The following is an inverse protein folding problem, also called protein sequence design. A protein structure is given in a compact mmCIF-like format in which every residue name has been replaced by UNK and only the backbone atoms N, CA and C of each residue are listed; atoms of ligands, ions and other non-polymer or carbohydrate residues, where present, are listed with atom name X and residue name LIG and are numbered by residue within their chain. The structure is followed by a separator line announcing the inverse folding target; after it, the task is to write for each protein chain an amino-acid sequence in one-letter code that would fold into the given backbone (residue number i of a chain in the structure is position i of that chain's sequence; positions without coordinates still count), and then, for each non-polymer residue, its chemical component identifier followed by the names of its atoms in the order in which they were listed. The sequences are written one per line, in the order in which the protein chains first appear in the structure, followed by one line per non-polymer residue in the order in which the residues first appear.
data_IF_815544551882
#
_entry.id   IF_815544551882
#
_cell.length_a   1.000
_cell.length_b   1.000
_cell.length_c   1.000
_cell.angle_alpha   90.00
_cell.angle_beta   90.00
_cell.angle_gamma   90.00
#
_symmetry.space_group_name_H-M   'P 1'
#
loop_
_entity.id
_entity.type
_entity.pdbx_description
1 polymer ?
#
# COMPACT_ATOMS: atom_id res chain seq x y z
N UNK A 1 -18.55 -16.90 -6.38
CA UNK A 1 -18.27 -15.44 -5.82
C UNK A 1 -17.75 -14.80 -6.90
N UNK A 2 -18.12 -13.42 -6.69
CA UNK A 2 -17.74 -12.23 -8.02
C UNK A 2 -16.40 -12.22 -8.03
N UNK A 3 -15.98 -12.10 -8.86
CA UNK A 3 -13.90 -11.20 -8.77
C UNK A 3 -13.76 -10.33 -10.05
N UNK A 4 -12.93 -10.00 -9.99
CA UNK A 4 -12.70 -8.72 -11.11
C UNK A 4 -11.23 -9.96 -11.84
N UNK A 5 -11.42 -11.07 -12.98
CA UNK A 5 -10.18 -11.80 -13.23
C UNK A 5 -9.56 -11.59 -14.50
N UNK A 6 -8.30 -11.24 -14.30
CA UNK A 6 -6.75 -10.76 -15.57
C UNK A 6 -7.03 -12.47 -16.23
N UNK A 7 -7.79 -12.25 -17.40
CA UNK A 7 -7.40 -13.53 -18.08
C UNK A 7 -6.10 -13.55 -19.16
N UNK A 8 -5.58 -12.41 -19.66
CA UNK A 8 -4.74 -11.95 -20.40
C UNK A 8 -4.38 -10.63 -20.46
N UNK A 9 -3.33 -10.07 -21.24
CA UNK A 9 -3.04 -8.86 -21.42
C UNK A 9 -4.44 -7.61 -21.80
N UNK A 10 -4.38 -7.00 -21.43
CA UNK A 10 -6.04 -6.28 -21.36
C UNK A 10 -7.14 -7.18 -21.27
N UNK A 11 -7.07 -8.17 -20.83
CA UNK A 11 -8.64 -8.70 -20.90
C UNK A 11 -8.72 -8.75 -19.19
N UNK A 12 -9.54 -8.07 -18.49
CA UNK A 12 -9.87 -8.44 -17.32
C UNK A 12 -11.72 -8.57 -17.38
N UNK A 13 -11.94 -9.03 -16.48
CA UNK A 13 -13.51 -9.83 -16.99
C UNK A 13 -14.15 -9.23 -15.52
N UNK A 14 -14.83 -9.12 -15.19
CA UNK A 14 -16.47 -9.30 -14.25
C UNK A 14 -16.99 -10.51 -13.80
N UNK A 15 -16.51 -11.56 -13.03
CA UNK A 15 -17.47 -12.82 -13.08
C UNK A 15 -17.30 -13.56 -12.19
N UNK A 16 -18.03 -14.34 -12.46
CA UNK A 16 -18.42 -15.79 -11.10
C UNK A 16 -17.32 -16.29 -11.27
N UNK A 17 -16.22 -17.05 -10.12
CA UNK A 17 -15.42 -17.95 -9.72
C UNK A 17 -15.97 -18.78 -8.71
N UNK A 18 -15.23 -19.91 -8.27
CA UNK A 18 -15.31 -20.50 -7.04
C UNK A 18 -14.92 -19.83 -5.96
N UNK A 19 -15.57 -19.45 -4.77
CA UNK A 19 -15.09 -19.33 -3.64
C UNK A 19 -14.33 -20.22 -2.86
N UNK A 20 -13.26 -19.58 -2.41
CA UNK A 20 -11.78 -20.44 -1.73
C UNK A 20 -12.32 -21.03 -0.42
N UNK A 21 -11.38 -21.86 -0.31
CA UNK A 21 -11.69 -22.46 1.26
C UNK A 21 -10.28 -21.97 1.86
N UNK A 22 -10.69 -21.84 3.16
CA UNK A 22 -9.01 -21.50 4.00
C UNK A 22 -8.22 -22.93 4.27
N UNK A 23 -6.91 -23.26 4.22
CA UNK A 23 -6.37 -24.49 4.35
C UNK A 23 -5.93 -24.06 5.65
N UNK A 24 -5.18 -25.11 6.41
CA UNK A 24 -4.53 -25.30 7.58
C UNK A 24 -3.59 -23.61 8.09
N UNK A 25 -4.13 -23.23 8.62
CA UNK A 25 -3.28 -22.54 9.05
C UNK A 25 -3.55 -20.87 8.15
N UNK A 26 -4.72 -20.68 7.23
CA UNK A 26 -5.33 -20.00 6.60
C UNK A 26 -6.30 -19.00 7.32
N UNK A 27 -7.09 -18.25 7.04
CA UNK A 27 -8.51 -17.52 7.04
C UNK A 27 -8.67 -17.29 5.68
N UNK A 28 -10.19 -17.27 5.40
CA UNK A 28 -11.00 -16.63 4.45
C UNK A 28 -11.09 -15.35 4.87
N UNK A 29 -10.97 -14.12 4.26
CA UNK A 29 -11.74 -12.63 4.45
C UNK A 29 -12.65 -12.43 3.67
N UNK A 30 -13.69 -11.93 4.42
CA UNK A 30 -14.87 -11.64 3.43
C UNK A 30 -14.33 -10.04 3.04
N UNK A 31 -13.75 -9.10 1.95
CA UNK A 31 -13.41 -8.21 1.29
C UNK A 31 -14.67 -7.12 1.53
N UNK A 32 -14.31 -6.26 2.24
CA UNK A 32 -15.26 -4.65 2.25
C UNK A 32 -14.71 -3.70 1.71
N UNK A 33 -13.54 -3.33 1.48
CA UNK A 33 -12.73 -2.45 0.87
C UNK A 33 -11.17 -3.02 0.02
N UNK A 34 -10.90 -2.91 -1.44
CA UNK A 34 -9.80 -2.86 -1.56
C UNK A 34 -9.38 -1.79 -2.12
N UNK A 35 -8.11 -1.48 -2.58
CA UNK A 35 -7.49 -0.56 -3.17
C UNK A 35 -6.80 -0.85 -4.63
N UNK A 36 -6.58 0.45 -5.14
CA UNK A 36 -6.34 -0.45 -6.50
C UNK A 36 -4.58 0.66 -6.20
N UNK A 37 -3.73 -0.30 -6.32
CA UNK A 37 -2.17 0.17 -6.71
C UNK A 37 -1.75 0.58 -8.17
N UNK A 38 -1.08 1.34 -7.93
CA UNK A 38 0.12 1.47 -9.84
C UNK A 38 0.63 0.86 -10.31
N UNK A 39 0.81 -0.47 -9.49
CA UNK A 39 1.43 -1.80 -9.62
C UNK A 39 0.53 -2.96 -10.37
N UNK A 40 -0.79 -2.28 -10.20
CA UNK A 40 -1.95 -3.40 -11.13
C UNK A 40 -1.80 -2.88 -12.16
N UNK A 41 -1.25 -1.75 -12.36
CA UNK A 41 -1.79 -0.83 -13.94
C UNK A 41 -1.14 -2.05 -15.23
N UNK A 42 0.58 -2.08 -14.97
CA UNK A 42 0.85 -2.93 -16.03
C UNK A 42 1.07 -4.71 -15.40
N UNK A 43 0.40 -4.89 -14.25
CA UNK A 43 -0.28 -6.46 -14.38
C UNK A 43 -1.47 -6.66 -15.27
N UNK A 44 -2.42 -5.70 -15.44
CA UNK A 44 -3.46 -5.77 -16.23
C UNK A 44 -2.64 -5.59 -17.75
N UNK A 45 -2.39 -4.52 -18.44
CA UNK A 45 -2.56 -3.76 -19.65
C UNK A 45 -0.60 -3.77 -19.97
N UNK A 46 0.05 -4.36 -19.22
CA UNK A 46 1.42 -4.47 -19.47
C UNK A 46 1.65 -6.10 -19.26
N UNK A 47 2.95 -6.56 -19.12
CA UNK A 47 3.85 -7.73 -18.86
C UNK A 47 4.16 -8.57 -17.85
N UNK A 48 3.56 -7.30 -16.82
CA UNK A 48 4.02 -7.62 -15.30
C UNK A 48 3.10 -8.29 -14.70
N UNK A 49 2.11 -9.38 -14.86
CA UNK A 49 1.38 -10.30 -14.77
C UNK A 49 1.99 -11.68 -14.58
N UNK A 50 2.12 -12.52 -13.49
CA UNK A 50 3.16 -13.59 -12.82
C UNK A 50 2.38 -15.17 -13.67
N UNK A 51 0.70 -15.06 -13.82
CA UNK A 51 0.18 -16.11 -14.42
C UNK A 51 -1.11 -15.61 -14.36
N UNK A 52 -1.62 -16.31 -15.67
CA UNK A 52 -3.52 -16.01 -15.63
C UNK A 52 -4.52 -17.84 -16.16
N UNK A 53 -5.61 -17.60 -15.05
CA UNK A 53 -5.79 -15.93 -14.75
C UNK A 53 -5.56 -15.77 -13.84
N UNK A 54 -5.55 -14.62 -13.32
CA UNK A 54 -5.55 -14.16 -12.15
C UNK A 54 -6.37 -13.13 -11.52
N UNK A 55 -6.48 -13.13 -10.21
CA UNK A 55 -7.36 -12.29 -9.13
C UNK A 55 -6.09 -11.57 -8.51
N UNK A 56 -5.94 -9.85 -8.83
CA UNK A 56 -4.92 -8.68 -8.87
C UNK A 56 -5.54 -8.31 -7.58
N UNK A 57 -5.42 -7.49 -6.70
CA UNK A 57 -5.40 -6.78 -5.56
C UNK A 57 -4.33 -6.93 -4.04
N UNK A 58 -4.30 -6.10 -3.73
CA UNK A 58 -3.11 -6.57 -2.44
C UNK A 58 -3.44 -5.62 -1.15
N UNK A 59 -4.06 -4.43 -1.19
CA UNK A 59 -4.24 -3.25 -0.68
C UNK A 59 -5.60 -3.65 0.07
N UNK A 60 -5.95 -4.24 1.20
CA UNK A 60 -7.48 -4.72 1.56
C UNK A 60 -7.82 -4.86 3.33
N UNK A 61 -9.16 -4.77 3.21
CA UNK A 61 -9.45 -4.69 4.61
C UNK A 61 -11.27 -5.78 4.77
N UNK A 62 -11.32 -6.42 5.62
CA UNK A 62 -12.55 -7.09 5.11
C UNK A 62 -12.50 -7.97 6.97
N UNK A 63 -13.78 -8.86 7.29
CA UNK A 63 -14.33 -9.74 7.99
C UNK A 63 -13.38 -10.73 8.04
N UNK A 64 -12.62 -11.95 9.03
CA UNK A 64 -12.55 -12.99 8.81
C UNK A 64 -14.03 -13.57 8.63
N UNK A 65 -14.18 -14.34 7.29
CA UNK A 65 -15.40 -15.43 7.55
C UNK A 65 -15.57 -16.28 7.81
N UNK A 66 -14.08 -17.36 7.71
CA UNK A 66 -14.18 -18.70 7.95
C UNK A 66 -12.35 -18.86 8.51
N UNK A 67 -12.52 -19.91 9.23
CA UNK A 67 -10.91 -19.98 9.85
C UNK A 67 -10.60 -21.76 9.66
N UNK A 68 -9.40 -21.83 8.92
CA UNK A 68 -8.83 -22.85 8.65
C UNK A 68 -8.02 -23.65 10.18
N UNK A 69 -7.84 -25.03 10.08
CA UNK A 69 -7.39 -25.85 10.89
C UNK A 69 -6.00 -25.09 11.61
N UNK A 70 -6.00 -24.92 12.61
CA UNK A 70 -4.43 -25.07 13.37
C UNK A 70 -4.41 -23.20 13.79
N UNK A 71 -5.98 -22.60 12.92
CA UNK A 71 -5.30 -20.99 13.21
C UNK A 71 -5.87 -20.59 15.04
N UNK A 72 -5.36 -19.92 15.54
CA UNK A 72 -5.19 -19.58 17.02
C UNK A 72 -5.73 -17.94 17.35
N UNK A 73 -4.93 -17.14 16.19
CA UNK A 73 -5.35 -15.83 16.61
C UNK A 73 -6.68 -14.46 16.37
N UNK A 74 -6.83 -15.73 15.30
CA UNK A 74 -8.22 -15.08 14.41
C UNK A 74 -9.45 -16.11 14.64
N UNK A 75 -10.56 -15.45 14.79
CA UNK A 75 -11.77 -16.10 14.63
C UNK A 75 -12.76 -14.94 13.44
N UNK A 76 -14.24 -15.62 13.24
CA UNK A 76 -15.16 -15.41 12.85
C UNK A 76 -15.36 -13.91 13.09
N UNK A 77 -15.89 -13.31 11.83
CA UNK A 77 -15.93 -11.49 12.71
C UNK A 77 -14.97 -10.49 12.93
N UNK A 78 -13.65 -11.01 13.28
CA UNK A 78 -12.54 -10.10 13.25
C UNK A 78 -12.54 -9.40 12.31
N UNK A 79 -12.19 -8.07 12.53
CA UNK A 79 -12.09 -6.91 11.44
C UNK A 79 -10.03 -7.41 11.08
N UNK A 80 -10.18 -7.28 9.95
CA UNK A 80 -8.59 -7.86 9.47
C UNK A 80 -8.08 -6.57 8.05
N UNK A 81 -6.68 -5.96 8.27
CA UNK A 81 -6.12 -5.95 7.15
C UNK A 81 -5.29 -6.87 6.50
N UNK A 82 -5.07 -6.60 5.50
CA UNK A 82 -3.84 -7.74 4.79
C UNK A 82 -2.77 -7.35 4.70
N UNK A 83 -1.65 -8.07 5.24
CA UNK A 83 -0.40 -8.02 4.72
C UNK A 83 -0.12 -9.21 3.56
N UNK A 84 -0.25 -8.23 1.89
CA UNK A 84 0.00 -8.80 1.05
C UNK A 84 1.73 -10.09 0.84
N UNK A 85 2.56 -9.60 1.48
CA UNK A 85 4.01 -10.09 1.01
C UNK A 85 3.93 -11.55 2.52
N UNK A 86 3.98 -12.62 1.50
CA UNK A 86 4.22 -14.17 2.14
C UNK A 86 5.37 -14.45 2.17
N UNK A 87 6.44 -14.34 3.49
CA UNK A 87 7.56 -15.13 3.27
C UNK A 87 7.68 -16.50 3.60
N UNK A 88 8.57 -17.32 2.95
CA UNK A 88 9.08 -18.33 3.50
C UNK A 88 9.21 -18.95 4.76
N UNK A 89 9.44 -17.99 5.52
CA UNK A 89 10.01 -18.54 6.94
C UNK A 89 10.82 -19.61 7.22
N UNK A 90 11.64 -20.24 6.22
CA UNK A 90 13.21 -20.58 6.32
C UNK A 90 14.08 -20.37 6.14
N UNK A 91 14.25 -19.74 5.10
CA UNK A 91 15.44 -18.74 4.00
C UNK A 91 16.01 -18.24 5.41
N UNK A 92 17.55 -17.82 5.13
CA UNK A 92 18.16 -17.52 6.07
C UNK A 92 17.85 -15.46 6.23
N UNK A 93 17.30 -15.06 5.50
CA UNK A 93 16.59 -13.70 5.04
C UNK A 93 15.38 -13.48 6.02
N UNK A 94 14.76 -14.63 6.00
CA UNK A 94 13.48 -15.01 6.91
C UNK A 94 13.81 -15.23 8.36
N UNK A 95 14.94 -15.99 9.01
CA UNK A 95 15.22 -16.13 10.36
C UNK A 95 15.72 -14.96 10.84
N UNK A 96 16.12 -14.11 9.77
CA UNK A 96 17.21 -12.71 9.91
C UNK A 96 15.72 -11.78 10.76
N UNK A 97 14.30 -11.57 10.38
CA UNK A 97 13.78 -10.91 9.95
C UNK A 97 13.58 -10.00 9.09
N UNK A 98 14.36 -10.23 7.47
CA UNK A 98 14.79 -9.49 6.56
C UNK A 98 13.86 -10.19 5.78
N UNK A 99 12.24 -10.22 5.94
CA UNK A 99 11.13 -11.00 5.04
C UNK A 99 11.18 -10.19 4.06
N UNK A 100 11.32 -9.05 3.47
CA UNK A 100 11.50 -8.16 2.13
C UNK A 100 12.64 -9.11 1.42
N UNK A 101 13.55 -9.74 1.84
CA UNK A 101 14.34 -10.14 1.48
C UNK A 101 14.65 -11.57 0.92
N UNK A 102 13.31 -11.78 1.31
CA UNK A 102 12.89 -13.63 1.33
C UNK A 102 13.19 -14.23 -0.29
N UNK A 103 14.21 -15.11 -0.57
CA UNK A 103 14.15 -15.27 -2.09
C UNK A 103 13.05 -16.38 -2.34
N UNK A 104 12.21 -16.92 -1.55
CA UNK A 104 10.79 -17.84 -2.14
C UNK A 104 9.13 -17.35 -1.81
N UNK A 105 9.26 -15.62 -1.83
CA UNK A 105 8.24 -15.44 -0.76
C UNK A 105 7.43 -15.55 -1.91
N UNK A 106 5.74 -15.31 -1.74
CA UNK A 106 4.71 -15.35 -2.02
C UNK A 106 4.29 -13.76 -2.19
N UNK A 107 2.82 -13.42 -2.91
CA UNK A 107 2.72 -12.18 -2.83
C UNK A 107 1.30 -12.39 -2.96
N UNK A 108 0.46 -11.80 -2.04
CA UNK A 108 -1.37 -11.77 -2.56
C UNK A 108 -1.47 -11.08 -3.48
N UNK A 109 -2.53 -11.11 -4.57
CA UNK A 109 -2.89 -10.34 -5.51
C UNK A 109 -1.45 -10.36 -6.68
N UNK A 110 -0.68 -11.05 -7.08
CA UNK A 110 0.18 -11.14 -7.60
C UNK A 110 0.89 -12.08 -7.78
N UNK A 111 1.48 -13.34 -7.11
CA UNK A 111 2.12 -15.22 -7.23
C UNK A 111 0.52 -15.54 -6.68
N UNK A 112 -0.24 -14.84 -6.03
CA UNK A 112 -1.59 -15.97 -5.20
C UNK A 112 -2.53 -14.89 -5.90
N UNK A 113 -4.00 -15.51 -5.62
CA UNK A 113 -5.16 -14.38 -5.75
C UNK A 113 -5.08 -13.69 -4.62
N UNK A 114 -5.81 -12.46 -5.63
CA UNK A 114 -6.01 -11.68 -4.43
C UNK A 114 -7.44 -11.11 -4.12
N UNK A 115 -7.60 -9.49 -3.61
CA UNK A 115 -8.65 -8.95 -3.35
C UNK A 115 -9.68 -8.69 -4.43
N UNK A 116 -9.21 -8.33 -5.82
CA UNK A 116 -10.82 -7.67 -6.35
C UNK A 116 -11.34 -9.17 -6.36
N UNK A 117 -12.07 -9.21 -5.28
CA UNK A 117 -13.13 -10.48 -5.21
C UNK A 117 -13.98 -10.24 -3.73
N UNK A 118 -15.12 -11.11 -3.75
CA UNK A 118 -15.55 -10.87 -2.16
C UNK A 118 -15.19 -11.17 -1.56
N UNK A 119 -14.37 -12.56 -1.63
CA UNK A 119 -13.48 -13.27 -0.83
C UNK A 119 -12.03 -13.78 -1.14
N UNK A 120 -10.72 -13.93 -0.26
CA UNK A 120 -9.49 -13.50 -0.67
C UNK A 120 -8.98 -14.68 1.25
N UNK A 121 -8.60 -15.30 0.38
CA UNK A 121 -7.58 -16.36 1.83
C UNK A 121 -6.36 -15.91 1.78
N UNK A 122 -5.73 -15.76 3.34
CA UNK A 122 -4.27 -15.77 3.47
C UNK A 122 -3.70 -16.31 4.52
N UNK A 123 -3.08 -16.49 4.81
CA UNK A 123 -2.37 -17.41 5.93
C UNK A 123 -2.63 -16.22 7.19
N UNK A 124 -2.77 -16.44 8.67
CA UNK A 124 -3.18 -16.10 9.43
C UNK A 124 -2.23 -14.69 10.08
N UNK A 125 -0.89 -14.91 9.77
CA UNK A 125 0.39 -13.85 10.07
C UNK A 125 -0.56 -12.51 9.26
N UNK A 126 -1.08 -13.18 8.13
CA UNK A 126 -0.69 -11.93 6.97
C UNK A 126 -2.25 -11.11 6.93
N UNK A 127 -2.95 -11.41 8.15
CA UNK A 127 -4.07 -10.66 8.49
C UNK A 127 -3.91 -10.11 9.88
N UNK A 128 -4.15 -8.61 9.74
CA UNK A 128 -3.64 -7.87 11.08
C UNK A 128 -4.97 -7.23 11.78
N UNK A 129 -5.50 -7.92 12.75
CA UNK A 129 -6.54 -7.03 13.42
C UNK A 129 -6.25 -5.80 13.66
N UNK A 130 -7.14 -4.89 13.88
CA UNK A 130 -7.63 -3.84 14.00
C UNK A 130 -9.29 -3.18 14.71
N UNK A 131 -8.83 -2.08 15.35
CA UNK A 131 -10.22 -1.93 16.18
C UNK A 131 -11.16 -1.58 15.76
N UNK A 132 -11.61 -1.30 16.09
CA UNK A 132 -13.61 -1.16 15.67
C UNK A 132 -14.13 0.62 15.23
N UNK A 133 -12.91 1.57 16.04
CA UNK A 133 -12.89 2.63 15.69
C UNK A 133 -12.28 3.10 14.41
N UNK A 134 -11.37 2.15 13.56
CA UNK A 134 -10.72 2.19 12.15
C UNK A 134 -11.84 1.69 11.44
N UNK A 135 -11.83 2.70 9.92
CA UNK A 135 -12.86 2.12 9.10
C UNK A 135 -12.47 0.99 8.59
N UNK A 136 -13.28 -0.04 7.40
CA UNK A 136 -12.43 -0.54 6.63
C UNK A 136 -12.04 0.30 5.45
N UNK A 137 -12.32 1.20 5.32
CA UNK A 137 -11.76 1.95 3.82
C UNK A 137 -10.40 2.24 4.62
N UNK A 138 -10.24 2.82 5.74
CA UNK A 138 -8.76 3.04 6.63
C UNK A 138 -7.97 2.04 7.20
N UNK A 139 -8.64 0.71 7.24
CA UNK A 139 -7.86 -0.59 7.24
C UNK A 139 -7.19 -1.01 5.80
N UNK A 140 -7.98 -0.68 4.56
CA UNK A 140 -7.39 -0.92 3.22
C UNK A 140 -6.09 0.02 3.16
N UNK A 141 -6.03 1.27 3.83
CA UNK A 141 -5.12 2.19 3.55
C UNK A 141 -3.49 1.36 4.47
N UNK A 142 -3.75 1.14 5.53
CA UNK A 142 -2.77 0.31 5.61
C UNK A 142 -1.57 -0.25 5.18
N UNK A 143 -1.75 -1.00 4.37
CA UNK A 143 -0.53 -1.96 3.48
C UNK A 143 -0.15 -0.12 2.50
N UNK A 144 -0.80 0.35 1.61
CA UNK A 144 0.10 1.72 1.11
C UNK A 144 0.76 3.14 2.17
N UNK A 145 0.16 2.96 3.58
CA UNK A 145 0.93 3.83 4.60
C UNK A 145 1.97 3.01 5.44
N UNK A 146 1.94 1.95 5.13
CA UNK A 146 3.17 1.42 5.65
C UNK A 146 4.48 0.85 4.35
N UNK A 147 3.94 1.19 3.48
CA UNK A 147 4.85 1.20 2.17
C UNK A 147 5.62 2.83 2.26
N UNK A 148 5.03 3.97 2.53
CA UNK A 148 5.24 4.82 3.02
C UNK A 148 6.91 5.27 4.15
N UNK A 149 6.22 4.76 5.02
CA UNK A 149 6.37 4.53 6.55
C UNK A 149 8.22 3.79 6.32
N UNK A 150 8.07 2.76 5.48
CA UNK A 150 9.23 2.21 5.31
C UNK A 150 10.19 3.01 4.44
N UNK A 151 9.57 3.55 3.29
CA UNK A 151 10.21 4.55 3.03
C UNK A 151 10.96 5.82 3.60
N UNK A 152 10.52 6.24 4.42
CA UNK A 152 10.93 7.22 5.77
C UNK A 152 11.74 6.78 6.38
N UNK A 153 11.66 5.83 6.61
CA UNK A 153 12.80 4.98 7.53
C UNK A 153 14.13 4.25 6.81
N UNK A 154 13.82 4.25 5.41
CA UNK A 154 15.43 4.17 4.96
C UNK A 154 16.45 4.99 4.83
N UNK A 155 16.37 6.05 5.07
CA UNK A 155 16.90 7.18 5.56
C UNK A 155 17.46 7.29 6.91
N UNK A 156 18.19 7.85 8.03
CA UNK A 156 18.43 8.48 9.37
C UNK A 156 17.87 9.52 9.10
N UNK A 157 16.37 9.33 9.53
CA UNK A 157 15.41 10.70 9.56
C UNK A 157 15.45 11.51 10.73
N UNK A 158 15.92 13.09 10.46
CA UNK A 158 15.62 13.75 12.10
C UNK A 158 14.78 14.72 12.25
N UNK A 159 14.24 14.77 13.44
CA UNK A 159 13.31 16.24 13.20
C UNK A 159 13.70 17.46 13.07
N UNK A 160 12.53 18.26 12.57
CA UNK A 160 12.85 19.41 12.55
C UNK A 160 13.65 20.45 11.06
N UNK A 161 13.79 19.05 9.95
CA UNK A 161 14.11 19.33 8.87
C UNK A 161 13.24 19.69 7.72
N UNK A 162 13.49 20.02 6.98
CA UNK A 162 12.66 20.88 5.89
C UNK A 162 12.49 19.16 4.78
N UNK A 163 11.33 18.86 4.15
CA UNK A 163 11.27 17.50 3.77
C UNK A 163 10.47 18.10 2.08
N UNK A 164 11.08 17.51 1.21
CA UNK A 164 10.46 17.72 -0.22
C UNK A 164 9.67 16.09 -0.91
N UNK A 165 8.43 16.42 -1.20
CA UNK A 165 8.29 15.39 -1.71
C UNK A 165 7.77 14.93 -2.98
N UNK A 166 8.63 14.46 -4.02
CA UNK A 166 8.09 14.79 -5.74
C UNK A 166 7.01 13.42 -5.66
N UNK A 167 5.94 14.32 -6.13
CA UNK A 167 4.73 12.91 -6.61
C UNK A 167 3.40 13.14 -5.45
N UNK A 168 2.37 13.99 -5.80
CA UNK A 168 1.48 13.82 -4.77
C UNK A 168 0.06 12.73 -4.88
N UNK A 169 1.04 11.54 -5.32
CA UNK A 169 0.17 10.27 -5.43
C UNK A 169 -0.03 9.85 -4.16
N UNK A 170 -0.59 8.77 -3.79
CA UNK A 170 -1.41 7.87 -2.72
C UNK A 170 0.05 7.47 -1.69
N UNK A 171 1.42 7.24 -2.31
CA UNK A 171 2.95 7.08 -1.65
C UNK A 171 2.92 8.47 -1.29
N UNK A 172 3.24 9.28 -1.97
CA UNK A 172 3.72 10.79 -1.57
C UNK A 172 2.88 11.17 -0.51
N UNK A 173 1.89 11.29 -0.53
CA UNK A 173 0.93 12.29 0.57
C UNK A 173 0.53 11.00 1.70
N UNK A 174 1.18 9.90 1.91
CA UNK A 174 1.06 9.37 2.78
C UNK A 174 2.63 9.64 3.75
N UNK A 175 3.75 9.49 2.56
CA UNK A 175 4.91 10.51 3.31
C UNK A 175 4.70 11.59 3.73
N UNK A 176 4.03 12.25 3.03
CA UNK A 176 4.27 13.71 3.67
C UNK A 176 3.47 13.96 4.99
N UNK A 177 2.50 12.68 5.16
CA UNK A 177 1.68 12.97 6.41
C UNK A 177 2.92 12.27 7.54
N UNK A 178 3.33 10.99 7.46
CA UNK A 178 4.44 10.54 8.12
C UNK A 178 5.73 11.54 8.60
N UNK A 179 6.45 12.25 7.36
CA UNK A 179 7.08 13.15 7.99
C UNK A 179 6.44 14.59 9.01
N UNK A 180 5.16 14.72 8.39
CA UNK A 180 4.60 15.87 9.85
C UNK A 180 4.63 15.04 10.96
N UNK A 181 4.30 13.84 11.41
CA UNK A 181 4.07 13.31 12.62
C UNK A 181 5.63 12.81 12.78
N UNK A 182 5.86 12.79 12.39
CA UNK A 182 7.62 12.90 12.76
C UNK A 182 9.07 14.08 13.04
N UNK A 183 7.91 14.97 13.01
CA UNK A 183 8.20 16.48 13.13
C UNK A 183 9.28 17.17 12.40
N UNK A 184 9.14 16.89 10.95
CA UNK A 184 9.34 17.68 9.60
C UNK A 184 9.00 19.16 10.24
N UNK A 185 10.13 20.31 9.79
CA UNK A 185 9.90 21.53 10.44
C UNK A 185 8.81 22.41 9.32
N UNK A 186 8.76 21.57 7.83
CA UNK A 186 7.84 22.15 6.60
C UNK A 186 7.83 20.51 5.85
N UNK A 187 6.49 20.32 5.46
CA UNK A 187 6.66 19.43 3.98
C UNK A 187 6.21 19.98 3.02
N UNK A 188 6.90 19.77 1.74
CA UNK A 188 6.61 20.33 0.52
C UNK A 188 6.64 19.50 -0.30
N UNK A 189 5.15 19.36 -0.84
CA UNK A 189 4.52 18.38 -2.24
C UNK A 189 4.98 18.79 -3.54
N UNK A 190 5.66 18.21 -4.43
CA UNK A 190 5.33 18.76 -6.09
C UNK A 190 5.02 17.89 -6.90
N UNK A 191 4.08 18.29 -7.46
CA UNK A 191 3.45 17.77 -8.53
C UNK A 191 2.85 18.18 -9.48
N UNK A 192 2.66 17.91 -10.81
CA UNK A 192 2.06 18.69 -12.16
C UNK A 192 0.42 18.87 -12.17
N UNK A 193 -0.43 18.30 -10.84
CA UNK A 193 -1.62 17.81 -10.96
C UNK A 193 -1.98 19.12 -9.52
N UNK A 194 -2.53 20.25 -10.39
CA UNK A 194 -3.29 20.87 -9.13
C UNK A 194 -4.41 20.05 -8.24
N UNK A 195 -5.47 19.13 -8.32
CA UNK A 195 -6.19 18.24 -7.77
C UNK A 195 -5.46 17.82 -6.47
N UNK A 196 -4.82 17.15 -6.83
CA UNK A 196 -2.89 16.81 -6.06
C UNK A 196 -2.65 17.37 -4.91
N UNK A 197 -2.49 18.47 -5.35
CA UNK A 197 -1.57 19.69 -4.62
C UNK A 197 -2.68 20.56 -3.84
N UNK A 198 -3.86 20.30 -4.02
CA UNK A 198 -4.98 20.94 -3.10
C UNK A 198 -5.19 19.61 -2.27
N UNK A 199 -5.45 18.55 -2.49
CA UNK A 199 -5.71 17.46 -1.60
C UNK A 199 -4.59 17.65 -0.68
N UNK A 200 -3.20 17.58 -0.86
CA UNK A 200 -1.82 17.56 -0.27
C UNK A 200 -1.91 18.70 0.88
N UNK A 201 -2.77 19.88 0.78
CA UNK A 201 -2.76 20.74 1.41
C UNK A 201 -3.82 20.37 2.52
N UNK A 202 -4.72 19.71 2.18
CA UNK A 202 -6.24 19.63 2.48
C UNK A 202 -5.67 18.27 3.82
N UNK A 203 -4.65 17.99 3.64
CA UNK A 203 -4.11 16.58 4.54
C UNK A 203 -2.76 17.53 5.71
N UNK A 204 -2.86 18.78 5.55
CA UNK A 204 -1.53 18.83 6.35
C UNK A 204 -0.21 19.42 5.96
N UNK A 205 0.08 19.08 4.46
CA UNK A 205 0.87 19.51 3.78
C UNK A 205 1.00 21.41 4.04
N UNK A 206 2.52 21.76 4.48
CA UNK A 206 2.70 22.99 4.30
C UNK A 206 2.41 24.05 3.30
N UNK A 207 3.40 24.03 2.25
CA UNK A 207 3.17 23.95 0.62
C UNK A 207 2.96 22.55 -0.63
N UNK A 208 2.33 23.13 -1.61
CA UNK A 208 2.04 22.33 -3.01
C UNK A 208 2.76 23.00 -3.97
N UNK A 209 3.83 23.11 -4.53
CA UNK A 209 4.40 23.71 -5.81
C UNK A 209 4.16 22.64 -7.30
N UNK A 210 3.79 23.88 -7.86
CA UNK A 210 3.61 23.16 -9.33
C UNK A 210 5.01 22.98 -9.91
N UNK A 211 5.31 21.52 -10.45
CA UNK A 211 6.67 21.74 -11.44
C UNK A 211 6.44 22.19 -12.30
N UNK A 212 5.41 22.50 -13.36
CA UNK A 212 5.01 23.11 -14.74
C UNK A 212 5.34 24.62 -13.78
N UNK A 213 5.30 24.93 -12.92
CA UNK A 213 5.73 26.82 -13.16
C UNK A 213 7.25 26.87 -13.60
N UNK A 214 7.37 28.01 -14.14
CA UNK A 214 8.37 28.43 -14.67
C UNK A 214 9.46 28.88 -13.19
N UNK A 215 8.97 29.15 -12.00
CA UNK A 215 9.36 30.03 -11.45
C UNK A 215 9.42 28.91 -9.97
N UNK A 216 9.21 27.16 -10.11
CA UNK A 216 9.25 26.15 -9.12
C UNK A 216 10.18 26.04 -8.37
N UNK A 217 11.42 26.29 -8.97
CA UNK A 217 12.57 25.98 -7.86
C UNK A 217 12.46 27.36 -7.17
N UNK A 218 12.20 28.78 -6.99
CA UNK A 218 12.10 30.01 -6.65
C UNK A 218 11.00 29.81 -5.39
N UNK A 219 10.21 29.17 -6.20
CA UNK A 219 8.99 28.86 -4.92
C UNK A 219 9.74 28.04 -3.71
N UNK A 220 10.03 26.64 -4.03
CA UNK A 220 10.82 25.77 -3.26
C UNK A 220 11.67 26.21 -2.57
N UNK A 221 12.85 27.30 -3.36
CA UNK A 221 13.90 27.51 -2.16
C UNK A 221 13.16 28.77 -1.20
N UNK A 222 12.43 29.57 -1.13
CA UNK A 222 11.72 30.70 -0.56
C UNK A 222 10.91 30.15 0.63
N UNK A 223 10.28 28.91 0.24
CA UNK A 223 9.95 28.12 1.81
C UNK A 223 10.69 27.66 2.39
N UNK A 224 11.79 27.16 2.21
CA UNK A 224 13.09 26.67 2.89
C UNK A 224 14.15 28.09 3.46
N UNK A 225 13.78 28.95 3.30
CA UNK A 225 14.45 30.38 3.68
C UNK A 225 16.03 30.47 2.72
N UNK A 226 15.93 30.08 1.20
CA UNK A 226 17.50 29.59 0.87
C UNK A 226 18.36 28.45 0.75
N UNK A 227 17.92 27.87 2.44
CA UNK A 227 18.62 26.39 2.35
C UNK A 227 18.91 24.92 1.86
N UNK A 228 17.61 24.59 0.73
CA UNK A 228 16.95 23.71 0.25
C UNK A 228 16.06 22.82 1.18
N UNK A 229 16.37 21.36 0.80
CA UNK A 229 15.47 20.24 1.76
C UNK A 229 16.78 19.46 2.14
N UNK A 230 16.70 18.94 3.45
CA UNK A 230 17.10 18.23 4.12
C UNK A 230 16.65 16.61 4.04
N UNK A 231 16.12 16.31 3.25
CA UNK A 231 15.19 15.21 2.28
C UNK A 231 14.50 15.16 1.51
N UNK A 232 14.36 14.40 0.34
CA UNK A 232 13.43 14.23 -0.66
C UNK A 232 13.29 12.98 -0.66
N UNK A 233 12.14 12.46 -1.10
CA UNK A 233 11.62 11.76 -1.95
C UNK A 233 10.93 11.77 -2.57
N UNK A 234 11.37 10.55 -3.93
CA UNK A 234 10.51 10.34 -5.21
C UNK A 234 9.69 9.49 -5.10
N UNK A 235 8.55 10.01 -5.43
CA UNK A 235 7.18 8.86 -4.86
C UNK A 235 6.17 9.13 -6.54
N UNK A 236 7.21 9.79 -7.85
CA UNK A 236 6.18 10.11 -8.76
C UNK A 236 5.97 8.38 -9.93
N UNK A 237 7.51 8.09 -9.61
CA UNK A 237 7.66 6.88 -10.65
C UNK A 237 8.35 7.04 -12.05
#
# INVERSE_FOLDING_TARGET
MKAGVVHAKNDIRYEEIEKPQPKKGQVLIKVKYTGICGSDVPRVNGDACHFFPNVLGHEFSGTIEEVGEGVTTLKKGDRVAGVPLVPCMECEDCQKGNYSLCKHYSFIGSREFGSFAEYVTVPEKNAVKFEDEVSFEQGAFFEPATVALHGLNRVDYHAGECVAILGGGTIGLFTAQWAKIFGAKKVVVFDISPERLELAKKLGVDEGINTLDEDFMNQAMAVTDGKGFGYIYETAG
#
